data_IF_608521183156
#
_entry.id   IF_608521183156
#
_cell.length_a   1.000
_cell.length_b   1.000
_cell.length_c   1.000
_cell.angle_alpha   90.00
_cell.angle_beta   90.00
_cell.angle_gamma   90.00
#
_symmetry.space_group_name_H-M   'P 1'
#
loop_
_entity.id
_entity.type
_entity.pdbx_description
1 polymer ?
#
# COMPACT_ATOMS: atom_id res chain seq x y z
N UNK A 1 35.62 10.22 17.14
CA UNK A 1 34.49 9.63 16.32
C UNK A 1 33.48 10.45 16.59
N UNK A 2 32.90 10.98 15.25
CA UNK A 2 31.69 12.01 14.95
C UNK A 2 30.66 11.18 14.63
N UNK A 3 29.91 11.01 15.59
CA UNK A 3 28.85 10.47 15.16
C UNK A 3 28.41 10.95 13.87
N UNK A 4 27.89 10.35 12.70
CA UNK A 4 27.04 11.17 11.78
C UNK A 4 25.63 11.56 11.85
N UNK A 5 25.46 12.52 12.30
CA UNK A 5 23.69 12.97 11.85
C UNK A 5 23.28 12.87 10.60
N UNK A 6 22.97 11.65 10.66
CA UNK A 6 22.23 11.92 9.22
C UNK A 6 21.18 12.71 9.13
N UNK A 7 20.96 13.96 9.00
CA UNK A 7 19.96 14.44 9.01
C UNK A 7 18.93 13.92 8.12
N UNK A 8 17.72 12.94 8.80
CA UNK A 8 16.72 12.80 8.62
C UNK A 8 15.41 13.47 8.51
N UNK A 9 15.38 13.95 7.28
CA UNK A 9 14.12 15.18 6.91
C UNK A 9 12.92 14.43 7.50
N UNK A 10 12.48 15.62 8.21
CA UNK A 10 11.14 15.29 9.29
C UNK A 10 10.30 15.91 8.30
N UNK A 11 8.88 15.45 8.59
CA UNK A 11 8.04 15.04 6.93
C UNK A 11 7.06 16.51 7.82
N UNK A 12 6.83 17.88 7.17
CA UNK A 12 5.15 18.47 7.71
C UNK A 12 4.25 19.00 6.94
N UNK A 13 2.99 18.55 7.06
CA UNK A 13 2.08 18.94 6.29
C UNK A 13 0.35 18.10 6.68
N UNK A 14 -0.14 17.96 5.74
CA UNK A 14 -1.74 17.31 5.84
C UNK A 14 -1.25 15.79 5.64
N UNK A 15 -1.44 15.12 6.83
CA UNK A 15 -1.49 13.65 6.73
C UNK A 15 -2.75 12.59 6.42
N UNK A 16 -2.33 11.79 5.95
CA UNK A 16 -3.19 10.85 5.24
C UNK A 16 -4.69 10.13 6.87
N UNK A 17 -3.80 10.01 7.31
CA UNK A 17 -4.33 9.24 8.50
C UNK A 17 -5.17 10.48 9.58
N UNK A 18 -4.93 11.26 9.32
CA UNK A 18 -5.80 12.21 10.09
C UNK A 18 -6.93 13.21 9.11
N UNK A 19 -6.74 13.22 7.38
CA UNK A 19 -7.60 13.94 6.70
C UNK A 19 -8.25 12.98 5.96
N UNK A 20 -7.86 11.58 5.89
CA UNK A 20 -8.57 10.87 4.91
C UNK A 20 -9.04 9.66 5.45
N UNK A 21 -10.31 9.43 5.87
CA UNK A 21 -11.09 8.50 5.81
C UNK A 21 -12.22 7.83 5.61
N UNK A 22 -12.21 8.15 4.15
CA UNK A 22 -12.93 6.86 2.95
C UNK A 22 -12.65 7.30 1.44
N UNK A 23 -11.51 5.96 1.61
CA UNK A 23 -11.17 6.14 0.04
C UNK A 23 -11.92 6.18 -1.16
N UNK A 24 -12.94 5.61 -0.72
CA UNK A 24 -14.45 4.70 -1.55
C UNK A 24 -15.00 6.03 -1.94
N UNK A 25 -15.10 7.17 -1.20
CA UNK A 25 -15.64 8.50 -1.59
C UNK A 25 -15.15 9.08 -2.52
N UNK A 26 -13.78 8.80 -2.06
CA UNK A 26 -12.25 9.70 -3.15
C UNK A 26 -12.51 9.10 -4.36
N UNK A 27 -12.39 7.32 -4.69
CA UNK A 27 -12.85 7.09 -5.72
C UNK A 27 -13.94 7.46 -6.77
N UNK A 28 -15.57 7.62 -5.90
CA UNK A 28 -16.50 7.84 -6.23
C UNK A 28 -16.31 8.95 -6.96
N UNK A 29 -15.97 9.91 -6.15
CA UNK A 29 -15.68 11.74 -6.44
C UNK A 29 -14.43 11.66 -7.91
N UNK A 30 -13.52 10.90 -7.41
CA UNK A 30 -12.69 11.38 -9.23
C UNK A 30 -13.59 10.72 -10.70
N UNK A 31 -14.02 9.32 -10.15
CA UNK A 31 -15.01 9.18 -11.70
C UNK A 31 -16.17 10.17 -11.97
N UNK A 32 -16.62 10.90 -10.81
CA UNK A 32 -17.27 11.92 -11.24
C UNK A 32 -17.21 13.65 -12.12
N UNK A 33 -15.42 13.65 -11.69
CA UNK A 33 -14.72 14.25 -12.18
C UNK A 33 -14.52 14.01 -13.72
N UNK A 34 -14.15 12.73 -13.82
CA UNK A 34 -13.79 12.46 -14.99
C UNK A 34 -14.68 12.11 -15.98
N UNK A 35 -15.84 12.08 -15.28
CA UNK A 35 -17.50 12.15 -16.19
C UNK A 35 -17.88 13.72 -16.35
N UNK A 36 -17.11 14.53 -15.96
CA UNK A 36 -17.65 16.16 -16.79
C UNK A 36 -17.85 16.89 -14.91
N UNK A 37 -17.73 15.98 -13.93
CA UNK A 37 -18.13 17.23 -12.65
C UNK A 37 -16.76 18.01 -12.95
N UNK A 38 -17.14 19.14 -12.52
CA UNK A 38 -16.16 20.26 -12.77
C UNK A 38 -16.00 21.22 -11.34
N UNK A 39 -17.40 21.01 -10.76
CA UNK A 39 -17.15 22.48 -9.09
C UNK A 39 -17.63 21.55 -7.90
N UNK A 40 -17.23 22.37 -6.74
CA UNK A 40 -17.43 21.62 -5.23
C UNK A 40 -19.26 21.29 -5.69
N UNK A 41 -20.07 22.47 -5.82
CA UNK A 41 -21.17 22.32 -6.27
C UNK A 41 -21.84 21.06 -6.51
N UNK A 42 -21.57 20.33 -8.10
CA UNK A 42 -21.56 19.70 -8.45
C UNK A 42 -21.51 18.28 -8.04
N UNK A 43 -19.75 18.10 -7.61
CA UNK A 43 -19.77 16.93 -6.47
C UNK A 43 -20.77 16.50 -5.30
N UNK A 44 -21.02 18.10 -4.44
CA UNK A 44 -21.60 17.89 -3.59
C UNK A 44 -23.04 17.18 -3.88
N UNK A 45 -23.77 17.58 -4.98
CA UNK A 45 -24.65 17.07 -5.41
C UNK A 45 -24.72 15.79 -5.74
N UNK A 46 -23.82 15.31 -6.58
CA UNK A 46 -23.82 13.89 -7.16
C UNK A 46 -23.48 12.74 -6.43
N UNK A 47 -22.48 13.23 -4.77
CA UNK A 47 -22.03 12.71 -4.02
C UNK A 47 -23.10 12.34 -2.88
N UNK A 48 -23.90 13.47 -2.74
CA UNK A 48 -25.09 13.73 -1.45
C UNK A 48 -24.44 14.40 -0.55
N UNK A 49 -23.00 14.64 -0.24
CA UNK A 49 -22.26 15.23 0.60
C UNK A 49 -22.20 16.70 1.32
N UNK A 50 -22.04 16.68 2.57
CA UNK A 50 -21.76 18.31 2.68
C UNK A 50 -20.64 19.00 2.55
N UNK A 51 -20.30 20.27 2.64
CA UNK A 51 -19.34 21.09 2.67
C UNK A 51 -18.06 20.52 2.91
N UNK A 52 -17.93 20.28 4.25
CA UNK A 52 -16.64 19.68 5.14
C UNK A 52 -16.04 18.32 4.56
N UNK A 53 -17.28 17.69 3.83
CA UNK A 53 -17.08 16.05 3.10
C UNK A 53 -16.06 16.37 2.02
N UNK A 54 -16.76 17.38 1.36
CA UNK A 54 -16.23 17.81 -0.39
C UNK A 54 -14.70 18.26 0.15
N UNK A 55 -14.41 19.24 1.12
CA UNK A 55 -13.40 19.66 1.53
C UNK A 55 -11.89 18.65 1.82
N UNK A 56 -12.17 17.38 2.36
CA UNK A 56 -11.93 15.90 3.11
C UNK A 56 -11.75 15.32 1.33
N UNK A 57 -12.44 15.33 0.73
CA UNK A 57 -12.12 15.02 -0.91
C UNK A 57 -10.91 15.56 -1.55
N UNK A 58 -11.32 16.89 -1.84
CA UNK A 58 -10.00 17.87 -2.22
C UNK A 58 -9.04 17.96 -1.43
N UNK A 59 -8.71 17.38 -0.39
CA UNK A 59 -7.91 17.22 0.60
C UNK A 59 -6.87 16.23 0.28
N UNK A 60 -8.36 14.71 0.02
CA UNK A 60 -7.46 13.61 -0.39
C UNK A 60 -6.79 13.17 -1.46
N UNK A 61 -7.26 14.44 -2.78
CA UNK A 61 -6.75 14.42 -3.80
C UNK A 61 -5.35 14.67 -4.10
N UNK A 62 -5.16 16.06 -3.21
CA UNK A 62 -3.49 16.90 -3.05
C UNK A 62 -2.61 15.86 -2.57
N UNK A 63 -3.46 15.31 -1.28
CA UNK A 63 -2.40 13.87 -0.76
C UNK A 63 -2.37 12.90 -1.53
N UNK A 64 -2.87 12.22 -2.51
CA UNK A 64 -2.57 11.19 -3.07
C UNK A 64 -1.85 11.41 -4.88
N UNK A 65 -1.81 12.22 -4.47
CA UNK A 65 -1.73 13.07 -6.30
C UNK A 65 -3.01 12.87 -7.12
N UNK A 66 -3.97 12.74 -6.81
CA UNK A 66 -4.75 12.15 -7.81
C UNK A 66 -5.47 13.96 -8.26
N UNK A 67 -5.07 14.40 -8.49
CA UNK A 67 -5.46 15.91 -8.80
C UNK A 67 -5.88 17.12 -7.49
N UNK A 68 -6.27 18.46 -8.10
CA UNK A 68 -6.55 19.57 -7.60
C UNK A 68 -7.20 19.99 -7.78
N UNK A 69 -7.98 21.31 -7.18
CA UNK A 69 -8.87 22.25 -7.51
C UNK A 69 -8.17 23.93 -8.07
N UNK A 70 -8.35 24.24 -9.28
CA UNK A 70 -7.70 25.44 -9.64
C UNK A 70 -9.13 26.46 -9.24
N UNK A 71 -8.84 27.17 -8.62
CA UNK A 71 -9.99 28.63 -8.74
C UNK A 71 -11.03 28.78 -8.37
N UNK A 72 -11.67 27.35 -9.61
CA UNK A 72 -13.33 27.12 -9.91
C UNK A 72 -13.82 25.64 -10.06
N UNK A 73 -12.22 24.99 -10.77
CA UNK A 73 -12.32 24.01 -11.15
C UNK A 73 -11.41 22.78 -10.68
N UNK A 74 -12.00 21.25 -10.53
CA UNK A 74 -11.22 20.15 -10.64
C UNK A 74 -10.46 19.96 -11.94
N UNK A 75 -9.27 19.62 -11.50
CA UNK A 75 -8.16 18.88 -12.53
C UNK A 75 -7.93 17.89 -11.47
N UNK A 76 -7.63 16.74 -13.03
CA UNK A 76 -7.26 15.27 -12.56
C UNK A 76 -5.86 14.76 -13.00
N UNK A 77 -5.00 14.16 -11.96
CA UNK A 77 -3.97 13.66 -12.34
C UNK A 77 -4.30 12.66 -12.89
N UNK A 78 -3.71 11.77 -14.17
CA UNK A 78 -3.72 11.18 -14.47
C UNK A 78 -3.35 9.26 -13.83
N UNK A 79 -4.02 8.50 -13.46
CA UNK A 79 -3.61 7.61 -12.82
C UNK A 79 -2.25 6.69 -13.38
N UNK A 80 -1.80 6.45 -12.60
CA UNK A 80 -0.24 5.68 -12.42
C UNK A 80 0.09 4.82 -13.59
N UNK A 81 -0.72 3.62 -13.72
CA UNK A 81 -1.05 2.38 -14.21
C UNK A 81 -2.23 2.34 -14.75
N UNK A 82 -2.04 1.39 -16.04
CA UNK A 82 -3.87 0.75 -16.62
C UNK A 82 -3.68 -0.27 -15.70
N UNK A 83 -5.09 -0.52 -15.54
CA UNK A 83 -5.02 -1.72 -15.23
C UNK A 83 -6.60 -2.37 -15.80
N UNK A 84 -6.76 -3.60 -15.74
CA UNK A 84 -8.22 -4.40 -16.25
C UNK A 84 -9.28 -3.59 -15.75
N UNK A 85 -9.85 -3.14 -14.49
CA UNK A 85 -10.55 -2.34 -13.59
C UNK A 85 -10.28 -0.78 -13.48
N UNK A 86 -10.87 -0.05 -12.95
CA UNK A 86 -10.46 1.04 -12.24
C UNK A 86 -10.65 1.30 -11.16
N UNK A 87 -11.26 0.43 -10.15
CA UNK A 87 -11.24 -0.12 -8.85
C UNK A 87 -9.58 -0.17 -8.46
N UNK A 88 -8.93 -1.43 -9.25
CA UNK A 88 -7.74 -1.97 -9.03
C UNK A 88 -6.89 -0.78 -9.46
N UNK A 89 -6.88 -0.21 -10.39
CA UNK A 89 -6.36 1.25 -11.47
C UNK A 89 -5.80 2.21 -9.84
N UNK A 90 -6.92 2.83 -9.57
CA UNK A 90 -7.27 3.39 -8.36
C UNK A 90 -6.84 3.32 -7.29
N UNK A 91 -6.60 1.99 -6.69
CA UNK A 91 -5.63 1.59 -5.75
C UNK A 91 -4.11 1.24 -5.79
N UNK A 92 -4.46 1.34 -6.82
CA UNK A 92 -2.52 0.84 -7.30
C UNK A 92 -1.83 2.17 -7.62
N UNK A 93 -2.20 3.62 -8.30
CA UNK A 93 -2.15 5.10 -7.92
C UNK A 93 -2.08 5.63 -6.21
N UNK A 94 -2.85 4.94 -5.46
CA UNK A 94 -2.95 5.30 -4.46
C UNK A 94 -1.49 4.76 -3.90
N UNK A 95 -0.76 3.36 -4.32
CA UNK A 95 -0.11 3.19 -3.72
C UNK A 95 1.26 3.59 -3.95
N UNK A 96 1.28 3.79 -5.26
CA UNK A 96 2.06 4.50 -5.97
C UNK A 96 2.72 5.56 -5.43
N UNK A 97 1.26 6.78 -5.28
CA UNK A 97 1.76 7.92 -4.67
C UNK A 97 2.26 7.84 -3.42
N UNK A 98 1.51 7.09 -2.42
CA UNK A 98 2.87 6.71 -1.20
C UNK A 98 4.16 5.76 -1.42
N UNK A 99 4.42 5.36 -1.99
CA UNK A 99 5.58 4.71 -2.62
C UNK A 99 6.45 5.41 -3.05
N UNK A 100 6.47 6.42 -3.48
CA UNK A 100 6.93 7.48 -4.29
C UNK A 100 7.51 8.43 -3.56
N UNK A 101 7.42 8.59 -2.22
CA UNK A 101 7.39 9.12 -0.75
C UNK A 101 8.04 8.43 0.13
N UNK A 102 8.33 6.85 -0.05
CA UNK A 102 8.12 6.04 1.08
C UNK A 102 10.08 5.38 1.02
N UNK A 103 10.96 6.31 0.84
CA UNK A 103 12.70 5.42 0.98
C UNK A 103 13.16 6.24 2.34
N UNK A 104 14.04 4.98 3.16
CA UNK A 104 14.49 5.05 4.27
C UNK A 104 15.51 6.37 4.55
N UNK A 105 16.01 7.38 2.93
CA UNK A 105 16.55 8.31 2.91
C UNK A 105 15.88 9.58 3.82
N UNK A 106 14.72 9.35 2.98
CA UNK A 106 13.73 10.50 3.07
C UNK A 106 12.22 9.93 2.82
N UNK A 107 11.73 10.16 4.10
CA UNK A 107 10.60 9.42 4.59
C UNK A 107 9.50 10.90 4.60
N UNK A 108 8.21 10.55 3.33
CA UNK A 108 7.51 11.62 3.44
C UNK A 108 6.30 11.16 3.90
N UNK A 109 5.26 12.35 4.54
CA UNK A 109 4.23 12.00 5.04
C UNK A 109 3.43 11.10 5.46
N UNK A 110 2.91 10.54 3.91
CA UNK A 110 2.62 9.21 4.13
C UNK A 110 2.89 8.15 3.93
N UNK A 111 4.06 8.24 4.29
CA UNK A 111 4.64 6.44 4.52
C UNK A 111 4.44 5.73 5.61
N UNK A 112 3.51 6.27 6.66
CA UNK A 112 3.38 5.44 7.94
C UNK A 112 2.16 4.42 7.01
N UNK A 113 1.13 4.90 5.73
CA UNK A 113 0.36 3.70 5.01
C UNK A 113 1.55 2.47 4.94
N UNK A 114 2.30 2.31 4.55
CA UNK A 114 3.41 1.44 3.84
C UNK A 114 4.13 1.03 5.01
N UNK A 115 4.50 1.67 5.99
CA UNK A 115 5.28 1.60 7.30
C UNK A 115 4.45 0.92 8.17
N UNK A 116 3.06 1.06 8.66
CA UNK A 116 2.26 -0.02 9.18
C UNK A 116 1.87 -1.20 8.43
N UNK A 117 2.30 -1.44 7.40
CA UNK A 117 2.24 -2.50 6.97
C UNK A 117 3.36 -3.77 6.54
N UNK A 118 4.62 -2.98 6.93
CA UNK A 118 5.49 -3.75 6.73
C UNK A 118 6.15 -3.82 8.15
N UNK A 119 5.95 -3.14 9.26
CA UNK A 119 6.14 -3.69 10.83
C UNK A 119 5.07 -5.17 10.91
N UNK A 120 4.37 -4.80 10.46
CA UNK A 120 2.57 -5.94 10.59
C UNK A 120 3.57 -7.59 9.93
N UNK A 121 4.20 -7.56 8.72
CA UNK A 121 4.63 -8.11 7.87
C UNK A 121 5.85 -8.91 8.28
N UNK A 122 6.90 -7.71 9.18
CA UNK A 122 8.42 -8.01 9.99
C UNK A 122 8.28 -8.94 10.89
N UNK A 123 7.35 -8.79 11.59
CA UNK A 123 6.74 -9.29 12.97
C UNK A 123 6.20 -10.26 12.98
N UNK A 124 5.30 -10.70 11.66
CA UNK A 124 4.83 -12.19 11.63
C UNK A 124 3.66 -11.72 12.27
N UNK A 125 3.19 -10.81 12.43
CA UNK A 125 1.65 -10.23 12.76
C UNK A 125 0.88 -10.61 12.04
N UNK A 126 0.35 -11.77 12.03
CA UNK A 126 -1.05 -12.41 10.94
C UNK A 126 -2.69 -11.16 11.54
N UNK A 127 -3.12 -11.44 12.35
CA UNK A 127 -3.69 -11.27 13.15
C UNK A 127 -3.78 -10.13 13.79
N UNK A 128 -4.59 -8.99 14.43
CA UNK A 128 -4.52 -7.89 15.22
C UNK A 128 -6.21 -7.34 15.28
N UNK A 129 -6.06 -6.65 16.19
CA UNK A 129 -7.40 -5.98 16.44
C UNK A 129 -6.87 -4.31 16.45
N UNK A 130 -8.02 -3.73 16.05
CA UNK A 130 -7.66 -2.48 15.51
C UNK A 130 -7.28 -0.96 16.80
N UNK A 131 -7.81 -1.40 18.06
CA UNK A 131 -7.72 -0.60 19.51
C UNK A 131 -6.56 -1.35 20.03
N UNK A 132 -5.34 -2.68 19.52
CA UNK A 132 -4.51 -2.93 20.16
C UNK A 132 -3.84 -1.99 20.72
N UNK A 133 -3.68 -1.26 21.45
CA UNK A 133 -2.98 -0.67 22.21
C UNK A 133 -1.06 -0.90 22.53
N UNK A 134 -1.09 -2.45 22.75
CA UNK A 134 0.26 -2.39 22.79
C UNK A 134 1.02 -2.31 20.96
N UNK A 135 -0.20 -3.05 20.19
CA UNK A 135 0.35 -2.98 18.71
C UNK A 135 0.72 -1.74 18.11
N UNK A 136 -0.05 -0.82 18.66
CA UNK A 136 -0.41 0.94 18.42
C UNK A 136 1.41 1.43 18.67
N UNK A 137 1.67 0.85 19.91
CA UNK A 137 2.75 1.52 20.42
C UNK A 137 4.22 1.05 20.01
N UNK A 138 3.90 0.21 19.66
CA UNK A 138 5.07 -0.84 18.85
C UNK A 138 5.35 -0.48 17.63
N UNK A 139 4.32 -0.44 16.91
CA UNK A 139 4.69 0.33 15.47
C UNK A 139 5.00 2.01 15.55
N UNK A 140 4.67 2.60 16.69
CA UNK A 140 5.04 4.21 16.73
C UNK A 140 6.37 4.07 17.26
N UNK A 141 6.62 3.10 18.04
CA UNK A 141 8.04 3.06 18.02
C UNK A 141 9.00 2.43 17.69
N UNK A 142 8.57 1.57 16.27
CA UNK A 142 9.95 1.51 15.44
C UNK A 142 9.67 1.97 14.27
N UNK A 143 8.60 3.15 13.96
CA UNK A 143 8.90 4.57 13.19
C UNK A 143 9.94 5.20 13.68
N UNK A 144 10.07 5.25 14.88
CA UNK A 144 11.72 5.98 15.48
C UNK A 144 12.75 5.18 15.19
N UNK A 145 12.86 4.48 15.57
CA UNK A 145 13.73 3.29 14.74
C UNK A 145 14.52 3.37 13.61
N UNK A 146 13.50 3.56 12.77
CA UNK A 146 14.09 3.19 11.32
C UNK A 146 13.97 5.12 10.18
N UNK A 147 13.97 5.91 11.20
CA UNK A 147 13.66 7.65 11.39
C UNK A 147 12.76 8.19 11.02
N UNK A 148 11.60 7.28 11.01
CA UNK A 148 10.38 7.98 10.57
C UNK A 148 9.50 9.27 11.50
N UNK A 149 9.59 9.79 11.70
CA UNK A 149 9.13 11.18 12.69
C UNK A 149 8.46 12.18 11.88
N UNK A 150 6.80 11.72 11.42
CA UNK A 150 6.15 13.18 10.95
C UNK A 150 6.10 14.33 12.36
N UNK A 151 6.41 15.64 11.94
CA UNK A 151 5.91 16.73 12.54
C UNK A 151 4.58 17.34 12.29
N UNK A 152 3.91 18.30 13.04
CA UNK A 152 2.94 19.02 13.56
C UNK A 152 3.59 20.31 13.65
N UNK A 153 3.32 21.62 14.09
CA UNK A 153 3.05 22.48 14.48
C UNK A 153 3.22 22.28 16.20
N UNK A 154 2.58 21.09 16.54
CA UNK A 154 2.40 20.92 17.89
C UNK A 154 3.91 19.07 18.52
N UNK A 155 4.33 19.40 17.36
CA UNK A 155 5.27 18.70 17.33
C UNK A 155 4.83 16.96 16.48
N UNK A 156 5.87 15.62 17.35
CA UNK A 156 5.72 14.95 16.39
C UNK A 156 4.18 14.03 16.44
N UNK A 157 3.81 13.73 15.23
CA UNK A 157 2.43 13.11 15.43
C UNK A 157 2.12 11.55 15.34
N UNK A 158 2.35 11.15 16.59
CA UNK A 158 2.54 9.79 17.12
C UNK A 158 1.25 9.24 16.65
N UNK A 159 1.27 7.53 16.06
CA UNK A 159 0.63 7.12 16.01
C UNK A 159 -0.56 6.56 17.07
N UNK A 160 -1.30 6.95 17.10
CA UNK A 160 -2.86 6.21 18.35
C UNK A 160 -4.14 5.50 17.50
N UNK A 161 -4.95 5.15 18.22
CA UNK A 161 -5.97 4.40 17.82
C UNK A 161 -6.86 5.05 17.30
N UNK A 162 -6.94 6.27 17.07
CA UNK A 162 -7.69 7.01 15.83
C UNK A 162 -7.30 7.25 14.72
N UNK A 163 -5.69 7.02 14.72
CA UNK A 163 -5.13 7.04 13.08
C UNK A 163 -4.74 5.68 12.25
N UNK A 164 -4.61 4.62 13.53
CA UNK A 164 -4.19 3.55 13.15
C UNK A 164 -6.15 2.62 13.01
N UNK A 165 -7.12 3.22 13.40
CA UNK A 165 -8.38 3.29 12.36
C UNK A 165 -8.44 3.55 11.47
N UNK A 166 -7.90 4.93 11.45
CA UNK A 166 -7.91 5.35 9.81
C UNK A 166 -7.23 4.46 8.80
N UNK A 167 -5.77 3.89 8.96
CA UNK A 167 -5.17 3.05 8.85
C UNK A 167 -5.42 1.80 7.91
N UNK A 168 -6.05 1.37 9.18
CA UNK A 168 -6.73 -0.12 8.63
C UNK A 168 -7.73 0.24 7.81
N UNK A 169 -9.33 1.10 7.57
CA UNK A 169 -9.91 1.33 6.90
C UNK A 169 -9.56 2.03 4.83
N UNK A 170 -8.02 2.51 5.28
CA UNK A 170 -7.45 2.68 4.05
C UNK A 170 -6.66 1.46 3.66
N UNK A 171 -6.22 0.53 4.41
CA UNK A 171 -5.54 -0.98 3.84
C UNK A 171 -6.27 -1.86 3.56
N UNK A 172 -7.30 -1.65 3.89
CA UNK A 172 -8.31 -2.76 4.01
C UNK A 172 -9.28 -2.21 2.53
N UNK A 173 -9.38 -0.83 2.13
CA UNK A 173 -9.72 -0.90 1.01
C UNK A 173 -8.92 -1.12 -0.24
N UNK A 174 -7.04 -0.58 0.22
CA UNK A 174 -6.29 -0.85 -0.85
C UNK A 174 -6.01 -2.39 -1.18
N UNK A 175 -6.75 -3.34 -0.23
CA UNK A 175 -6.30 -4.31 -0.09
C UNK A 175 -5.40 -5.24 0.27
N UNK A 176 -4.32 -4.67 1.59
CA UNK A 176 -3.61 -5.23 2.00
C UNK A 176 -3.95 -6.05 3.39
N UNK A 177 -5.35 -5.39 4.01
CA UNK A 177 -5.72 -6.12 5.01
C UNK A 177 -7.30 -6.68 4.74
N UNK A 178 -7.89 -7.79 5.66
CA UNK A 178 -8.79 -8.13 5.63
C UNK A 178 -9.68 -8.31 6.96
N UNK A 179 -10.79 -7.41 7.06
CA UNK A 179 -11.88 -7.17 8.09
C UNK A 179 -12.34 -9.17 8.39
N UNK A 180 -12.34 -9.63 9.51
CA UNK A 180 -13.04 -10.65 9.88
C UNK A 180 -13.62 -10.56 11.42
N UNK A 181 -14.63 -11.22 12.03
CA UNK A 181 -15.37 -10.85 12.78
C UNK A 181 -14.88 -11.39 14.09
N UNK A 182 -14.61 -10.75 15.02
CA UNK A 182 -13.73 -11.15 16.06
C UNK A 182 -14.47 -10.95 17.39
N UNK A 183 -16.08 -11.56 18.03
CA UNK A 183 -16.62 -10.93 18.84
C UNK A 183 -17.16 -9.27 18.40
N UNK A 184 -16.81 -8.35 19.82
CA UNK A 184 -17.41 -7.21 18.91
C UNK A 184 -16.34 -6.12 18.60
N UNK A 185 -15.04 -6.48 18.50
CA UNK A 185 -14.12 -6.19 17.89
C UNK A 185 -13.81 -6.08 16.65
N UNK A 186 -13.67 -4.69 15.95
CA UNK A 186 -12.71 -4.91 14.26
C UNK A 186 -11.70 -5.22 14.42
N UNK A 187 -11.26 -6.72 13.45
CA UNK A 187 -10.33 -7.47 13.85
C UNK A 187 -9.63 -7.83 12.13
N UNK A 188 -8.76 -7.82 12.05
CA UNK A 188 -7.93 -8.07 10.69
C UNK A 188 -7.19 -9.02 10.62
N UNK A 189 -6.98 -9.08 9.61
CA UNK A 189 -5.69 -10.74 9.04
C UNK A 189 -4.88 -9.81 7.77
N UNK A 190 -3.52 -9.58 7.90
CA UNK A 190 -2.67 -9.47 6.96
C UNK A 190 -3.29 -10.34 6.18
N UNK A 191 -3.57 -9.88 4.53
CA UNK A 191 -3.68 -10.78 3.19
C UNK A 191 -4.24 -10.12 2.51
N UNK A 192 -2.93 -9.81 1.15
CA UNK A 192 -3.14 -8.98 0.04
C UNK A 192 -4.25 -9.55 -0.62
N UNK A 193 -4.98 -8.78 -1.89
CA UNK A 193 -5.50 -9.37 -2.79
C UNK A 193 -5.17 -9.78 -3.72
N UNK A 194 -4.83 -10.99 -4.24
CA UNK A 194 -4.88 -11.47 -5.26
C UNK A 194 -4.71 -11.08 -6.58
N UNK A 195 -5.61 -10.38 -6.98
CA UNK A 195 -5.67 -9.07 -8.06
C UNK A 195 -4.60 -8.43 -8.13
N UNK A 196 -4.41 -7.50 -6.95
CA UNK A 196 -3.50 -6.73 -7.05
C UNK A 196 -2.49 -7.24 -7.24
N UNK A 197 -1.43 -8.17 -6.40
CA UNK A 197 -0.48 -8.67 -6.93
C UNK A 197 -0.24 -9.29 -8.05
N UNK A 198 -1.19 -9.91 -8.80
CA UNK A 198 -0.98 -10.30 -10.05
C UNK A 198 -0.78 -9.18 -11.10
N UNK A 199 -1.35 -7.99 -10.96
CA UNK A 199 -1.40 -7.08 -11.53
C UNK A 199 -0.17 -6.17 -11.45
N UNK A 200 -0.17 -6.56 -10.45
CA UNK A 200 1.84 -5.69 -10.02
C UNK A 200 2.51 -6.74 -10.63
N UNK A 201 2.80 -7.90 -10.12
CA UNK A 201 3.73 -8.88 -11.34
C UNK A 201 3.75 -8.74 -13.02
N UNK A 202 2.27 -8.30 -13.13
CA UNK A 202 2.54 -7.89 -15.12
C UNK A 202 3.01 -6.67 -15.19
N UNK A 203 2.68 -5.40 -14.10
CA UNK A 203 3.29 -4.34 -14.42
C UNK A 203 4.77 -4.21 -14.13
N UNK A 204 5.65 -5.22 -13.57
CA UNK A 204 6.88 -5.49 -13.15
C UNK A 204 7.41 -5.76 -14.73
N UNK A 205 6.57 -6.86 -15.08
CA UNK A 205 7.14 -7.60 -16.37
C UNK A 205 7.22 -6.74 -17.78
N UNK A 206 6.45 -6.06 -17.94
CA UNK A 206 6.01 -4.79 -18.90
C UNK A 206 6.98 -4.28 -18.63
N UNK A 207 7.55 -3.80 -17.73
CA UNK A 207 8.48 -2.37 -17.16
C UNK A 207 10.06 -3.07 -17.69
N UNK A 208 10.62 -4.51 -17.24
CA UNK A 208 11.53 -4.89 -17.64
C UNK A 208 11.85 -6.05 -18.77
N UNK A 209 10.86 -5.50 -20.02
CA UNK A 209 10.21 -5.79 -21.21
C UNK A 209 10.38 -7.22 -21.28
N UNK A 210 9.84 -8.21 -20.40
CA UNK A 210 9.32 -9.84 -20.10
C UNK A 210 8.09 -9.92 -20.34
N UNK A 211 7.28 -10.54 -21.81
CA UNK A 211 6.17 -10.70 -21.46
C UNK A 211 5.31 -11.66 -21.10
N UNK A 212 6.09 -12.80 -20.44
CA UNK A 212 5.92 -14.23 -20.04
C UNK A 212 6.08 -14.12 -18.15
N UNK A 213 6.77 -13.17 -17.65
CA UNK A 213 7.12 -13.27 -16.07
C UNK A 213 8.46 -11.73 -15.52
N UNK A 214 8.83 -11.97 -14.69
CA UNK A 214 9.53 -11.12 -14.29
C UNK A 214 10.36 -12.28 -12.91
N UNK A 215 11.73 -11.90 -12.88
CA UNK A 215 12.80 -12.42 -11.70
C UNK A 215 12.17 -11.78 -10.61
N UNK A 216 12.44 -12.88 -9.44
CA UNK A 216 11.82 -12.18 -8.11
C UNK A 216 12.50 -10.95 -7.40
N UNK A 217 13.71 -10.86 -7.35
CA UNK A 217 14.22 -9.76 -6.83
C UNK A 217 14.03 -8.46 -7.73
N UNK A 218 13.53 -8.95 -9.12
CA UNK A 218 13.13 -7.39 -10.00
C UNK A 218 12.03 -7.07 -9.66
N UNK A 219 11.18 -8.43 -9.28
CA UNK A 219 9.60 -7.90 -8.63
C UNK A 219 9.46 -7.21 -7.42
N UNK A 220 10.35 -7.39 -6.22
CA UNK A 220 10.29 -6.92 -5.29
C UNK A 220 10.44 -5.50 -5.55
N UNK A 221 11.87 -5.56 -5.85
CA UNK A 221 12.82 -3.61 -5.91
C UNK A 221 11.83 -3.11 -6.37
N UNK A 222 11.12 -3.52 -8.13
CA UNK A 222 9.63 -3.06 -8.65
C UNK A 222 8.79 -2.71 -8.02
N UNK A 223 8.44 -3.31 -6.91
CA UNK A 223 7.58 -3.53 -5.99
C UNK A 223 7.35 -2.68 -4.71
N UNK A 224 9.02 -2.60 -4.30
CA UNK A 224 8.90 -1.17 -3.57
C UNK A 224 9.16 0.34 -3.78
N UNK A 225 9.56 0.35 -5.20
CA UNK A 225 9.48 1.56 -5.89
C UNK A 225 8.15 2.43 -5.85
N UNK A 226 7.52 1.03 -6.93
CA UNK A 226 6.07 1.38 -7.13
C UNK A 226 4.66 1.31 -6.25
N UNK A 227 4.93 0.30 -5.29
CA UNK A 227 3.45 0.24 -4.59
C UNK A 227 3.97 -0.26 -3.10
N UNK A 228 4.40 -1.27 -2.74
CA UNK A 228 4.51 -1.91 -1.49
C UNK A 228 6.20 -2.14 -0.63
N UNK A 229 6.28 -2.46 0.19
CA UNK A 229 7.48 -2.82 0.86
C UNK A 229 7.24 -4.13 1.59
N UNK A 230 8.11 -4.92 0.84
CA UNK A 230 8.11 -6.77 1.50
C UNK A 230 9.10 -6.64 1.95
N UNK A 231 9.30 -7.14 3.08
CA UNK A 231 10.42 -7.30 3.73
C UNK A 231 10.77 -9.18 3.57
N UNK A 232 12.36 -8.94 3.40
CA UNK A 232 12.75 -10.79 3.25
C UNK A 232 13.39 -10.72 4.31
N UNK A 233 13.70 -11.92 4.79
CA UNK A 233 14.20 -12.42 5.92
C UNK A 233 16.13 -12.51 5.18
N UNK A 234 16.62 -12.79 6.26
CA UNK A 234 18.24 -12.91 5.43
C UNK A 234 18.25 -14.37 5.41
N UNK A 235 17.62 -15.52 5.07
CA UNK A 235 17.57 -16.27 4.15
C UNK A 235 16.55 -16.46 2.85
N UNK A 236 15.99 -15.60 2.23
CA UNK A 236 15.29 -14.89 1.34
C UNK A 236 14.16 -15.40 1.19
N UNK A 237 13.55 -15.10 2.77
CA UNK A 237 12.49 -16.27 3.14
C UNK A 237 11.18 -14.50 3.32
N UNK A 238 10.18 -15.19 1.99
CA UNK A 238 8.73 -14.39 2.11
C UNK A 238 8.26 -13.87 3.56
N UNK A 239 7.19 -12.82 3.95
CA UNK A 239 6.31 -12.71 4.93
C UNK A 239 5.04 -13.73 4.31
N UNK A 240 4.81 -14.90 5.49
CA UNK A 240 3.67 -15.44 5.33
C UNK A 240 2.20 -14.80 4.74
N UNK A 241 1.93 -13.98 5.13
CA UNK A 241 0.77 -13.46 4.35
C UNK A 241 0.83 -13.42 2.48
N UNK A 242 2.23 -13.03 2.32
CA UNK A 242 2.60 -12.83 0.60
C UNK A 242 2.83 -13.88 0.17
N UNK A 243 3.68 -14.79 1.03
CA UNK A 243 3.70 -16.22 0.69
C UNK A 243 2.70 -16.83 -0.07
N UNK A 244 1.66 -16.44 0.56
CA UNK A 244 0.30 -17.40 1.12
C UNK A 244 -0.83 -16.43 -0.51
N UNK A 245 -0.43 -15.31 -0.60
CA UNK A 245 -0.81 -14.73 -1.96
C UNK A 245 -0.07 -15.24 -3.45
N UNK A 246 0.63 -15.61 -3.36
CA UNK A 246 1.45 -16.04 -4.56
C UNK A 246 0.66 -17.56 -4.66
N UNK A 247 1.15 -18.15 -3.42
CA UNK A 247 0.38 -19.66 -3.76
C UNK A 247 -1.50 -19.78 -3.75
N UNK A 248 -2.12 -18.52 -3.47
CA UNK A 248 -3.37 -18.22 -4.25
C UNK A 248 -3.77 -18.26 -5.90
N UNK A 249 -2.28 -17.47 -5.91
CA UNK A 249 -2.19 -17.06 -7.57
C UNK A 249 -2.25 -19.04 -8.33
N UNK A 250 -1.09 -18.96 -7.89
CA UNK A 250 -0.61 -20.31 -7.97
C UNK A 250 -1.61 -21.47 -8.50
N UNK A 251 -2.17 -21.54 -7.32
CA UNK A 251 -3.56 -22.72 -7.37
C UNK A 251 -5.14 -22.17 -7.97
N UNK A 252 -5.08 -20.86 -8.39
CA UNK A 252 -6.09 -20.63 -9.40
C UNK A 252 -5.47 -20.63 -10.96
N UNK A 253 -4.70 -21.17 -10.86
CA UNK A 253 -3.50 -21.32 -12.52
C UNK A 253 -3.05 -20.25 -13.33
N UNK A 254 -3.45 -19.04 -12.44
CA UNK A 254 -2.64 -17.55 -12.88
C UNK A 254 -1.23 -17.18 -13.14
N UNK A 255 -0.40 -17.76 -12.40
CA UNK A 255 0.80 -17.86 -11.50
C UNK A 255 1.47 -19.03 -11.67
N UNK A 256 2.78 -18.92 -12.01
CA UNK A 256 3.62 -20.31 -11.92
C UNK A 256 5.06 -19.79 -11.52
N UNK A 257 5.41 -19.79 -10.12
CA UNK A 257 6.79 -19.31 -9.43
C UNK A 257 8.01 -20.91 -10.26
N UNK A 258 8.62 -20.32 -10.97
CA UNK A 258 9.53 -21.41 -11.58
C UNK A 258 11.04 -20.70 -11.27
N UNK A 259 11.99 -21.59 -11.96
CA UNK A 259 13.35 -21.85 -11.69
C UNK A 259 13.72 -21.25 -13.27
N UNK A 260 14.16 -19.65 -13.16
CA UNK A 260 14.73 -19.44 -14.74
C UNK A 260 16.33 -18.87 -14.55
N UNK A 261 17.44 -18.96 -15.19
CA UNK A 261 18.62 -19.15 -15.17
C UNK A 261 19.41 -19.31 -13.12
N UNK A 262 20.68 -19.09 -13.09
CA UNK A 262 21.22 -19.33 -11.72
C UNK A 262 21.50 -18.43 -10.40
N UNK A 263 19.84 -17.68 -10.51
CA UNK A 263 20.13 -16.65 -9.11
C UNK A 263 19.53 -17.62 -7.94
N UNK A 264 19.99 -17.20 -6.63
CA UNK A 264 19.56 -17.34 -5.53
C UNK A 264 17.77 -17.41 -5.26
N UNK A 265 17.23 -18.87 -4.87
CA UNK A 265 15.70 -18.88 -4.85
C UNK A 265 15.63 -18.02 -4.00
N UNK A 266 14.30 -17.61 -3.26
CA UNK A 266 13.03 -17.20 -2.40
C UNK A 266 12.26 -18.54 -1.61
N UNK A 267 12.40 -18.42 -0.26
CA UNK A 267 11.51 -19.19 0.78
C UNK A 267 10.22 -19.03 0.54
N UNK A 268 9.13 -19.92 0.61
CA UNK A 268 8.20 -19.39 0.40
C UNK A 268 7.19 -19.79 1.62
N UNK A 269 7.32 -19.45 3.13
CA UNK A 269 7.36 -20.52 4.20
C UNK A 269 5.79 -20.84 4.31
N UNK A 270 5.39 -21.79 4.84
CA UNK A 270 4.33 -22.39 5.63
C UNK A 270 3.44 -22.71 4.01
N UNK A 271 3.94 -22.37 2.68
CA UNK A 271 3.07 -23.13 1.51
C UNK A 271 3.31 -24.52 1.03
N UNK A 272 2.27 -25.95 0.54
CA UNK A 272 2.65 -26.72 0.62
C UNK A 272 3.14 -26.67 -1.12
N UNK A 273 3.10 -27.69 -1.47
CA UNK A 273 4.14 -28.90 -2.45
C UNK A 273 3.40 -28.32 -3.62
N UNK A 274 3.16 -27.92 -4.72
CA UNK A 274 2.22 -27.57 -5.77
C UNK A 274 2.82 -27.85 -7.36
N UNK A 275 2.32 -28.52 -7.99
CA UNK A 275 3.23 -28.35 -9.59
C UNK A 275 3.60 -27.11 -10.46
N UNK A 276 2.90 -26.05 -10.07
CA UNK A 276 3.55 -24.69 -10.65
C UNK A 276 3.93 -23.95 -9.55
N UNK A 277 4.94 -24.72 -8.81
CA UNK A 277 5.69 -24.09 -7.67
C UNK A 277 7.29 -25.13 -7.53
N UNK A 278 8.52 -24.17 -8.53
CA UNK A 278 9.96 -25.08 -8.36
C UNK A 278 10.61 -25.37 -7.13
N UNK A 279 11.30 -26.23 -6.88
CA UNK A 279 12.04 -26.16 -5.55
C UNK A 279 12.76 -24.71 -5.85
N UNK A 280 13.36 -24.42 -7.02
CA UNK A 280 14.38 -23.15 -6.70
C UNK A 280 13.12 -21.83 -7.69
N UNK A 281 12.79 -21.29 -6.65
CA UNK A 281 11.58 -20.20 -6.96
C UNK A 281 12.17 -18.81 -7.12
N UNK A 282 12.99 -18.63 -8.25
CA UNK A 282 13.65 -17.02 -8.71
C UNK A 282 12.94 -16.66 -10.02
N UNK A 283 11.68 -16.95 -10.29
CA UNK A 283 11.03 -16.43 -11.43
C UNK A 283 9.21 -16.31 -11.25
N UNK A 284 8.48 -15.25 -11.44
CA UNK A 284 6.97 -15.49 -11.16
C UNK A 284 6.80 -15.31 -12.73
N UNK A 285 6.24 -16.35 -13.12
CA UNK A 285 5.50 -16.32 -14.46
C UNK A 285 3.90 -16.14 -14.74
N UNK A 286 3.20 -15.16 -15.89
CA UNK A 286 2.00 -15.46 -15.28
C UNK A 286 1.54 -16.39 -16.56
N UNK A 287 0.66 -16.68 -16.24
CA UNK A 287 -0.20 -17.78 -17.11
C UNK A 287 -1.95 -17.28 -17.64
#
# INVERSE_FOLDING_TARGET
MSSGETNVSMPTGAYALNEVQNLTLLEVAYRAIQNGSKTESELKDILCVEDDTVELITKGFRIFNLGGKSEFEYTLTPLAFDAVDFNLQFRLHILNSVAAECSPQQWGLQSSVLLNLEYLLKEGTNRFVQTDEGLIRKIDNWHVDVGYEPQSQKGRMKLNSTKFSHWTNQAEYLGLIRGYKSGRRSAFIVRFDPNLIERTITLAAEEVGESDGVGFSEYLEWLEDNCLRIPTSSENALPAPFARTLYELVSDGKLKVTKRGDPSGFELPGIPSHSGISKAKNYLRIT
#
